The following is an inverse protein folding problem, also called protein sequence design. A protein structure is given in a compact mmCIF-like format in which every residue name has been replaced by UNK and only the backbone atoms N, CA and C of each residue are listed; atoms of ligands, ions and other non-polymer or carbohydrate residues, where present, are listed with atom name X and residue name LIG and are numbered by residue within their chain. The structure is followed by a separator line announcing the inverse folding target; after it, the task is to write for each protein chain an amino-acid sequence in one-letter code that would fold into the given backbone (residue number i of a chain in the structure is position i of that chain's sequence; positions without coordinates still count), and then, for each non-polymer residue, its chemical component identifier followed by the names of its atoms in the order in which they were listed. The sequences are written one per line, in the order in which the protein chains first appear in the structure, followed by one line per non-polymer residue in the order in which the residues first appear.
data_IF_968401605044
#
_entry.id   IF_968401605044
#
_cell.length_a   1.000
_cell.length_b   1.000
_cell.length_c   1.000
_cell.angle_alpha   90.00
_cell.angle_beta   90.00
_cell.angle_gamma   90.00
#
_symmetry.space_group_name_H-M   'P 1'
#
loop_
_entity.id
_entity.type
_entity.pdbx_description
1 polymer ?
#
# COMPACT_ATOMS: atom_id res chain seq x y z
N UNK A 1 6.31 -1.69 -25.06
CA UNK A 1 6.92 -1.51 -23.77
C UNK A 1 5.89 0.18 -23.99
N UNK A 2 5.47 0.64 -22.46
CA UNK A 2 4.70 1.78 -22.41
C UNK A 2 6.40 2.72 -21.72
N UNK A 3 5.88 4.10 -22.23
CA UNK A 3 6.51 4.92 -22.23
C UNK A 3 6.59 5.74 -20.87
N UNK A 4 7.49 5.80 -19.71
CA UNK A 4 7.49 6.31 -18.72
C UNK A 4 8.34 7.52 -18.31
N UNK A 5 7.92 8.59 -17.13
CA UNK A 5 8.97 9.57 -17.16
C UNK A 5 8.98 9.25 -15.42
N UNK A 6 10.10 9.73 -15.39
CA UNK A 6 10.54 9.48 -13.83
C UNK A 6 11.35 11.32 -13.15
N UNK A 7 10.85 11.92 -12.51
CA UNK A 7 11.44 12.91 -11.67
C UNK A 7 11.91 12.54 -10.47
N UNK A 8 13.57 12.73 -10.03
CA UNK A 8 13.77 12.61 -8.18
C UNK A 8 13.85 14.26 -8.02
N UNK A 9 13.04 13.68 -6.75
CA UNK A 9 12.75 15.18 -6.02
C UNK A 9 13.66 14.60 -4.59
N UNK A 10 15.02 15.71 -4.55
CA UNK A 10 15.89 15.66 -3.30
C UNK A 10 15.38 16.51 -2.38
N UNK A 11 15.56 16.63 -0.99
CA UNK A 11 15.71 16.90 -0.14
C UNK A 11 15.50 18.93 -0.02
N UNK A 12 16.66 19.49 -0.64
CA UNK A 12 16.68 20.71 -1.19
C UNK A 12 15.20 20.92 -2.12
N UNK A 13 14.65 20.43 -2.69
CA UNK A 13 13.38 20.45 -3.66
C UNK A 13 11.95 20.89 -2.42
N UNK A 14 11.41 22.25 -2.81
CA UNK A 14 10.58 22.74 -2.47
C UNK A 14 8.84 21.82 -1.56
N UNK A 15 9.14 21.00 -3.03
CA UNK A 15 7.63 20.26 -2.39
C UNK A 15 8.27 18.64 -1.74
N UNK A 16 9.78 18.60 -1.30
CA UNK A 16 10.24 17.39 -0.59
C UNK A 16 9.01 17.43 0.57
N UNK A 17 9.15 18.52 1.36
CA UNK A 17 8.56 18.10 2.91
C UNK A 17 7.00 17.66 2.90
N UNK A 18 6.39 18.08 1.62
CA UNK A 18 4.92 17.97 1.61
C UNK A 18 5.04 16.19 1.25
N UNK A 19 5.93 15.37 -0.10
CA UNK A 19 5.58 14.44 -0.18
C UNK A 19 6.44 13.72 0.60
N UNK A 20 7.58 13.96 1.72
CA UNK A 20 7.97 12.54 2.64
C UNK A 20 6.50 12.56 3.67
N UNK A 21 6.27 13.72 4.19
CA UNK A 21 4.42 13.98 4.93
C UNK A 21 3.59 12.99 4.48
N UNK A 22 2.92 12.61 3.56
CA UNK A 22 2.02 12.06 2.32
C UNK A 22 2.87 10.62 2.60
N UNK A 23 4.10 10.43 2.10
CA UNK A 23 4.62 9.31 1.99
C UNK A 23 4.60 8.17 3.68
N UNK A 24 4.89 8.87 4.55
CA UNK A 24 4.71 9.07 5.82
C UNK A 24 3.25 8.30 6.58
N UNK A 25 2.33 9.23 6.04
CA UNK A 25 0.68 9.35 6.48
C UNK A 25 0.60 7.88 5.41
N UNK A 26 0.94 7.28 4.32
CA UNK A 26 0.52 6.17 3.38
C UNK A 26 1.26 4.96 4.35
N UNK A 27 2.12 5.32 4.86
CA UNK A 27 3.11 4.07 5.72
C UNK A 27 2.16 3.92 6.95
N UNK A 28 1.88 4.72 7.63
CA UNK A 28 0.83 4.56 8.83
C UNK A 28 -0.62 3.83 8.39
N UNK A 29 -1.15 4.06 7.14
CA UNK A 29 -2.40 3.85 6.86
C UNK A 29 -1.84 1.93 6.42
N UNK A 30 -1.06 2.26 5.93
CA UNK A 30 -0.73 0.54 5.28
C UNK A 30 -0.61 -0.38 6.66
N UNK A 31 0.39 0.20 7.70
CA UNK A 31 0.82 -0.62 8.56
C UNK A 31 -0.84 -0.57 9.35
N UNK A 32 -1.39 -0.06 9.70
CA UNK A 32 -2.88 0.02 10.33
C UNK A 32 -3.51 -0.96 9.49
N UNK A 33 -3.80 -0.91 8.31
CA UNK A 33 -4.54 -2.08 7.30
C UNK A 33 -4.03 -3.31 7.77
N UNK A 34 -2.37 -3.31 7.59
CA UNK A 34 -1.96 -5.09 8.22
C UNK A 34 -1.81 -5.05 9.16
N UNK A 35 -2.37 -4.30 10.24
CA UNK A 35 -1.95 -4.61 11.52
C UNK A 35 -4.07 -5.86 11.86
N UNK A 36 -5.31 -5.12 11.08
CA UNK A 36 -6.34 -5.60 11.25
C UNK A 36 -5.73 -7.14 9.79
N UNK A 37 -5.05 -7.21 9.19
CA UNK A 37 -5.12 -8.84 8.93
C UNK A 37 -4.52 -9.34 9.44
N UNK A 38 -3.02 -9.35 10.23
CA UNK A 38 -1.87 -10.37 10.97
C UNK A 38 -3.07 -10.52 12.24
N UNK A 39 -3.68 -10.10 12.52
CA UNK A 39 -4.64 -10.07 14.00
C UNK A 39 -5.55 -11.38 13.44
N UNK A 40 -6.53 -10.49 12.21
CA UNK A 40 -7.42 -12.17 11.81
C UNK A 40 -6.38 -13.29 11.29
N UNK A 41 -5.50 -12.96 10.59
CA UNK A 41 -4.56 -14.47 10.28
C UNK A 41 -3.99 -14.99 11.69
N UNK A 42 -4.00 -14.34 12.46
CA UNK A 42 -3.19 -15.37 13.92
C UNK A 42 -4.36 -15.84 14.70
N UNK A 43 -5.15 -15.45 14.97
CA UNK A 43 -6.50 -15.90 14.77
C UNK A 43 -6.95 -17.46 14.27
N UNK A 44 -7.28 -17.09 13.04
CA UNK A 44 -8.62 -17.58 12.26
C UNK A 44 -7.65 -18.44 10.82
N UNK A 45 -6.15 -18.15 11.04
CA UNK A 45 -5.41 -18.67 9.82
C UNK A 45 -5.59 -18.24 7.86
N UNK A 46 -6.62 -17.55 8.11
CA UNK A 46 -7.38 -16.81 6.99
C UNK A 46 -6.92 -15.17 6.83
N UNK A 47 -7.46 -14.96 5.46
CA UNK A 47 -7.28 -13.46 5.19
C UNK A 47 -8.67 -13.02 5.12
N UNK A 48 -8.21 -11.68 5.85
CA UNK A 48 -9.49 -11.09 6.19
C UNK A 48 -10.70 -10.62 4.90
N UNK A 49 -11.89 -10.32 4.67
CA UNK A 49 -12.39 -9.51 3.78
C UNK A 49 -12.00 -8.22 3.51
N UNK A 50 -12.09 -7.90 2.03
CA UNK A 50 -11.11 -6.62 1.84
C UNK A 50 -12.36 -5.90 2.13
N UNK A 51 -13.51 -6.16 1.85
CA UNK A 51 -14.88 -5.12 2.58
C UNK A 51 -14.96 -4.78 3.99
N UNK A 52 -14.72 -5.90 4.86
CA UNK A 52 -14.20 -5.57 5.97
C UNK A 52 -13.34 -5.12 6.89
N UNK A 53 -12.26 -5.43 6.01
CA UNK A 53 -10.95 -4.48 6.10
C UNK A 53 -11.31 -2.81 5.98
N UNK A 54 -11.92 -2.28 4.89
CA UNK A 54 -12.19 -1.30 4.28
C UNK A 54 -12.67 -0.36 5.39
N UNK A 55 -14.12 -0.90 6.05
CA UNK A 55 -14.82 -0.59 7.16
C UNK A 55 -14.19 -0.09 8.03
N UNK A 56 -13.01 -0.83 8.32
CA UNK A 56 -12.33 -0.62 9.64
C UNK A 56 -11.60 0.28 9.22
N UNK A 57 -10.87 0.30 8.53
CA UNK A 57 -9.35 1.90 8.29
C UNK A 57 -10.05 2.97 7.59
N UNK A 58 -11.19 3.24 6.96
CA UNK A 58 -11.43 4.06 6.15
C UNK A 58 -12.15 5.48 7.10
N UNK A 59 -12.36 5.15 8.71
CA UNK A 59 -12.60 6.37 9.40
C UNK A 59 -11.06 6.67 10.09
N UNK A 60 -9.95 5.96 10.48
CA UNK A 60 -9.13 6.81 10.51
C UNK A 60 -8.60 7.79 9.64
N UNK A 61 -7.64 8.60 10.59
CA UNK A 61 -7.21 10.02 10.55
C UNK A 61 -6.25 9.84 9.11
N UNK A 62 -5.21 8.71 8.97
CA UNK A 62 -4.21 8.33 7.80
C UNK A 62 -5.45 8.21 7.10
N UNK A 63 -6.55 7.46 6.57
CA UNK A 63 -7.20 7.32 5.82
C UNK A 63 -7.76 9.05 4.87
N UNK A 64 -7.93 9.52 6.14
CA UNK A 64 -9.12 10.85 6.01
C UNK A 64 -8.10 11.72 5.66
N UNK A 65 -6.63 12.06 5.55
CA UNK A 65 -5.88 12.99 5.42
C UNK A 65 -5.01 12.41 3.83
N UNK A 66 -5.75 11.32 3.17
CA UNK A 66 -5.09 11.28 1.56
C UNK A 66 -6.76 11.15 1.14
N UNK A 67 -6.37 11.36 -0.19
CA UNK A 67 -7.64 11.04 -1.65
C UNK A 67 -7.91 9.92 -1.39
N UNK A 68 -8.93 9.92 -1.38
CA UNK A 68 -10.51 8.79 -0.97
C UNK A 68 -9.13 7.54 -1.49
N UNK A 69 -9.23 8.18 -3.09
CA UNK A 69 -8.82 6.95 -4.65
C UNK A 69 -7.51 6.65 -3.76
N UNK A 70 -6.01 7.39 -3.35
CA UNK A 70 -4.97 6.99 -3.17
C UNK A 70 -5.11 5.88 -1.91
N UNK A 71 -6.08 6.22 -0.75
CA UNK A 71 -5.73 5.33 0.20
C UNK A 71 -6.62 3.89 -0.13
N UNK A 72 -7.63 4.17 -1.14
CA UNK A 72 -8.62 2.60 -1.12
C UNK A 72 -7.03 1.83 -2.06
N UNK A 73 -6.30 2.36 -2.92
CA UNK A 73 -5.21 1.59 -4.05
C UNK A 73 -4.41 1.15 -2.54
N UNK A 74 -3.73 1.81 -1.48
CA UNK A 74 -2.55 1.10 -0.50
C UNK A 74 -3.19 0.18 -0.35
N UNK A 75 -4.75 0.21 -0.08
CA UNK A 75 -5.31 -0.84 1.07
C UNK A 75 -5.24 -1.79 0.01
N UNK A 76 -5.62 -1.63 -0.84
CA UNK A 76 -6.10 -2.98 -2.00
C UNK A 76 -4.32 -3.34 -2.61
N UNK A 77 -3.61 -3.10 -2.46
CA UNK A 77 -2.27 -3.41 -2.66
C UNK A 77 -1.40 -4.20 -1.66
N UNK A 78 -2.08 -4.01 -0.36
CA UNK A 78 -1.88 -4.84 0.51
C UNK A 78 -2.50 -6.07 0.52
N UNK A 79 -4.10 -5.70 0.21
CA UNK A 79 -4.83 -6.74 0.46
C UNK A 79 -4.32 -8.06 -0.98
N UNK A 80 -3.45 -7.21 -1.98
CA UNK A 80 -2.85 -8.09 -3.44
C UNK A 80 -1.90 -8.82 -2.93
N UNK A 81 -0.85 -8.13 -1.78
CA UNK A 81 0.22 -9.02 -1.31
C UNK A 81 -0.12 -9.75 -0.08
N UNK A 82 -0.86 -9.93 0.84
CA UNK A 82 -1.95 -11.08 1.21
C UNK A 82 -2.56 -12.63 0.35
N UNK A 83 -3.28 -11.95 -0.15
CA UNK A 83 -3.20 -12.79 -1.65
C UNK A 83 -2.47 -13.63 -2.03
N UNK A 84 -1.16 -12.77 -2.64
CA UNK A 84 -0.47 -13.72 -3.27
C UNK A 84 0.42 -14.92 -2.09
N UNK A 85 0.54 -14.04 -0.62
CA UNK A 85 1.13 -15.03 0.41
C UNK A 85 0.44 -16.57 0.37
N UNK A 86 -1.20 -16.35 0.38
CA UNK A 86 -1.34 -17.74 0.39
C UNK A 86 -1.55 -18.50 -0.75
N UNK A 87 -1.33 -17.56 -1.75
CA UNK A 87 -1.37 -18.47 -3.10
C UNK A 87 0.08 -19.38 -3.16
N UNK A 88 1.51 -18.59 -2.51
CA UNK A 88 2.90 -19.00 -2.64
C UNK A 88 2.52 -20.24 -1.61
N UNK A 89 1.74 -19.94 -0.46
CA UNK A 89 2.01 -20.81 0.63
C UNK A 89 1.43 -21.91 -0.04
N UNK A 90 0.01 -22.20 -0.62
CA UNK A 90 -0.25 -23.54 -1.42
C UNK A 90 0.74 -24.12 -2.36
N UNK A 91 0.97 -23.15 -2.66
CA UNK A 91 2.29 -23.98 -3.59
C UNK A 91 3.26 -24.53 -3.23
N UNK A 92 3.98 -23.70 -2.20
CA UNK A 92 5.42 -23.83 -1.27
C UNK A 92 4.80 -25.36 -0.81
N UNK A 93 3.83 -25.72 -0.55
CA UNK A 93 3.08 -26.95 0.15
C UNK A 93 3.42 -28.02 -0.84
N UNK A 94 2.51 -28.13 -1.86
CA UNK A 94 2.99 -29.09 -3.14
C UNK A 94 4.65 -29.67 -3.45
N UNK A 95 4.96 -28.06 -3.79
CA UNK A 95 6.31 -27.99 -4.29
C UNK A 95 7.22 -27.16 -3.83
N UNK A 96 7.69 -27.96 -2.42
CA UNK A 96 8.91 -27.11 -1.68
C UNK A 96 10.00 -26.38 -2.55
N UNK A 97 10.77 -27.44 -2.78
CA UNK A 97 11.83 -27.28 -4.10
C UNK A 97 12.10 -26.18 -5.01
N UNK A 98 10.60 -25.52 -5.63
CA UNK A 98 10.83 -24.61 -6.63
C UNK A 98 10.90 -22.84 -5.45
N UNK A 99 10.81 -23.13 -4.24
CA UNK A 99 11.33 -21.97 -3.61
C UNK A 99 12.24 -21.52 -2.87
N UNK A 100 13.23 -20.95 -2.81
CA UNK A 100 14.64 -20.80 -1.78
C UNK A 100 13.97 -21.00 0.16
N UNK A 101 12.34 -20.46 -0.05
CA UNK A 101 12.04 -21.20 1.64
C UNK A 101 11.13 -20.83 1.43
N UNK A 102 10.24 -20.56 2.87
CA UNK A 102 8.68 -20.98 2.94
C UNK A 102 8.54 -19.19 2.95
N UNK A 103 7.55 -19.15 2.38
CA UNK A 103 6.93 -17.49 1.99
C UNK A 103 6.48 -17.40 3.49
N UNK A 104 6.33 -16.11 3.10
CA UNK A 104 6.34 -15.20 4.69
C UNK A 104 5.64 -14.36 4.65
N UNK A 105 4.56 -13.75 5.48
CA UNK A 105 3.58 -13.09 5.62
C UNK A 105 3.98 -11.20 5.29
N UNK A 106 3.34 -10.30 4.93
CA UNK A 106 3.34 -9.18 4.96
C UNK A 106 3.77 -8.86 6.48
N UNK A 107 5.36 -7.92 6.18
CA UNK A 107 5.64 -7.19 7.24
C UNK A 107 5.41 -5.78 7.71
N UNK A 108 5.22 -5.06 8.72
CA UNK A 108 4.91 -4.01 9.08
C UNK A 108 6.30 -2.97 8.61
N UNK A 109 6.26 -1.59 8.28
CA UNK A 109 6.93 -0.92 7.92
C UNK A 109 7.27 -0.44 9.26
N UNK A 110 9.18 0.48 9.20
CA UNK A 110 9.12 0.99 10.21
C UNK A 110 8.43 2.03 10.86
N UNK A 111 8.35 2.20 11.95
CA UNK A 111 7.82 3.52 12.74
C UNK A 111 7.97 4.46 12.57
N UNK A 112 9.29 4.64 12.63
CA UNK A 112 9.57 6.08 12.39
C UNK A 112 10.12 6.27 11.04
N UNK A 113 10.74 6.27 10.27
CA UNK A 113 11.99 5.75 9.25
C UNK A 113 11.20 5.13 8.17
N UNK A 114 10.00 5.23 8.28
CA UNK A 114 9.48 4.11 7.46
C UNK A 114 8.60 5.06 6.51
N UNK A 115 8.49 4.99 4.91
CA UNK A 115 7.75 5.60 3.88
C UNK A 115 6.82 4.22 3.06
N UNK A 116 5.92 4.68 2.51
CA UNK A 116 5.40 4.18 1.50
C UNK A 116 5.36 4.74 0.19
N UNK A 117 4.81 4.20 -0.91
CA UNK A 117 4.10 4.73 -1.80
C UNK A 117 3.06 5.33 -1.95
N UNK A 118 2.47 6.24 -2.74
CA UNK A 118 1.48 6.65 -2.83
C UNK A 118 1.01 6.71 -4.37
N UNK A 119 -0.02 5.49 -5.06
CA UNK A 119 -0.42 5.56 -5.94
C UNK A 119 -1.56 6.43 -6.31
N UNK A 120 -1.46 7.08 -7.32
CA UNK A 120 -2.26 7.98 -7.88
C UNK A 120 -2.88 7.58 -9.05
N UNK A 121 -4.09 6.85 -9.44
CA UNK A 121 -3.93 6.09 -10.28
C UNK A 121 -4.73 7.25 -11.11
N UNK A 122 -5.04 7.02 -12.91
CA UNK A 122 -5.26 8.29 -13.54
C UNK A 122 -7.04 9.16 -13.08
N UNK A 123 -7.89 8.24 -12.50
CA UNK A 123 -9.01 9.17 -11.97
C UNK A 123 -8.79 9.88 -10.63
N UNK A 124 -7.69 9.69 -10.24
CA UNK A 124 -6.96 10.45 -8.87
C UNK A 124 -6.54 11.83 -9.19
N UNK A 125 -6.13 12.29 -10.57
CA UNK A 125 -5.40 13.19 -11.33
C UNK A 125 -6.27 13.97 -11.79
N UNK A 126 -6.90 15.58 -11.34
CA UNK A 126 -7.80 16.38 -12.38
C UNK A 126 -7.57 17.10 -13.78
N UNK A 127 -7.34 16.20 -14.49
CA UNK A 127 -7.17 16.12 -16.35
C UNK A 127 -7.51 17.45 -16.75
N UNK A 128 -7.99 18.67 -16.21
CA UNK A 128 -8.00 20.00 -16.94
C UNK A 128 -7.34 20.40 -16.54
N UNK A 129 -6.45 20.56 -15.92
CA UNK A 129 -5.10 20.79 -14.89
C UNK A 129 -3.72 20.55 -16.30
N UNK A 130 -4.19 19.24 -16.46
CA UNK A 130 -3.09 18.55 -17.24
C UNK A 130 -2.81 19.21 -18.57
N UNK A 131 -3.80 19.67 -19.04
CA UNK A 131 -4.35 20.55 -20.20
C UNK A 131 -3.06 21.41 -20.34
N UNK A 132 -3.09 22.17 -19.19
CA UNK A 132 -2.64 23.20 -18.84
C UNK A 132 -0.84 23.41 -18.91
N UNK A 133 -0.42 22.00 -18.62
CA UNK A 133 1.02 21.47 -18.70
C UNK A 133 1.17 21.67 -17.24
N UNK A 134 0.28 21.86 -16.32
CA UNK A 134 0.40 21.72 -14.29
C UNK A 134 0.44 20.41 -14.30
N UNK A 135 1.51 20.13 -14.05
CA UNK A 135 2.04 18.73 -13.67
C UNK A 135 2.08 18.58 -11.75
#
# INVERSE_FOLDING_TARGET
MKLVERHVITKSHYLWSEIDHKAFVSKNLFNLANYHYRQYFFENKKKLNFHELYHKVSKSDDYRNLPTKVSKQIIRRLDSAWSSYFAALREWQKQPNKFLGKPKIPKYKHKAKGRNILPYPDESIYKKALKKGIC
#
